data_IF_572303454714
#
_entry.id   IF_572303454714
#
_cell.length_a   1.000
_cell.length_b   1.000
_cell.length_c   1.000
_cell.angle_alpha   90.00
_cell.angle_beta   90.00
_cell.angle_gamma   90.00
#
_symmetry.space_group_name_H-M   'P 1'
#
loop_
_entity.id
_entity.type
_entity.pdbx_description
1 polymer ?
#
# COMPACT_ATOMS: atom_id res chain seq x y z
N UNK A 1 -0.20 -11.99 -6.75
CA UNK A 1 -0.26 -13.02 -4.79
C UNK A 1 0.84 -13.70 -4.34
N UNK A 2 1.64 -14.74 -5.71
CA UNK A 2 2.27 -15.41 -5.09
C UNK A 2 4.00 -14.92 -3.89
N UNK A 3 4.12 -13.84 -4.69
CA UNK A 3 5.49 -13.27 -4.10
C UNK A 3 4.96 -12.43 -2.50
N UNK A 4 3.45 -12.28 -2.74
CA UNK A 4 3.23 -11.92 -0.87
C UNK A 4 3.02 -12.92 -0.20
N UNK A 5 2.51 -14.21 -0.69
CA UNK A 5 2.40 -15.03 0.25
C UNK A 5 3.83 -15.96 0.38
N UNK A 6 4.96 -15.47 -0.44
CA UNK A 6 6.16 -15.94 0.29
C UNK A 6 6.85 -14.79 1.24
N UNK A 7 6.85 -13.26 0.98
CA UNK A 7 6.82 -12.71 1.93
C UNK A 7 6.54 -13.07 3.30
N UNK A 8 4.94 -13.18 3.54
CA UNK A 8 4.43 -13.81 4.74
C UNK A 8 4.84 -14.65 5.52
N UNK A 9 4.94 -16.22 4.81
CA UNK A 9 5.88 -17.24 4.68
C UNK A 9 7.28 -16.50 5.80
N UNK A 10 8.02 -15.86 5.29
CA UNK A 10 9.70 -15.49 6.00
C UNK A 10 8.89 -14.45 6.91
N UNK A 11 8.22 -13.62 7.12
CA UNK A 11 7.48 -12.75 7.95
C UNK A 11 7.31 -14.07 9.25
N UNK A 12 6.46 -14.64 9.04
CA UNK A 12 6.06 -15.69 10.15
C UNK A 12 6.70 -16.77 10.36
N UNK A 13 7.57 -17.25 9.77
CA UNK A 13 7.90 -18.17 9.46
C UNK A 13 6.95 -20.08 9.49
N UNK A 14 6.88 -19.30 8.43
CA UNK A 14 5.66 -20.43 7.82
C UNK A 14 6.10 -21.70 6.65
N UNK A 15 6.52 -22.34 7.56
CA UNK A 15 7.48 -23.37 6.30
C UNK A 15 8.93 -22.89 5.53
N UNK A 16 9.50 -21.57 6.44
CA UNK A 16 10.83 -21.28 6.25
C UNK A 16 11.37 -20.95 7.45
N UNK A 17 12.53 -20.68 7.89
CA UNK A 17 12.98 -20.04 8.39
C UNK A 17 12.55 -18.37 8.63
N UNK A 18 11.93 -17.85 9.63
CA UNK A 18 11.43 -16.50 10.16
C UNK A 18 12.44 -15.27 9.49
N UNK A 19 12.78 -14.57 8.68
CA UNK A 19 13.33 -13.32 8.02
C UNK A 19 12.50 -12.39 7.51
N UNK A 20 12.85 -11.61 8.20
CA UNK A 20 12.13 -10.00 8.12
C UNK A 20 13.24 -9.92 6.74
N UNK A 21 14.16 -9.54 6.57
CA UNK A 21 15.05 -9.26 5.85
C UNK A 21 14.41 -9.97 3.99
N UNK A 22 14.36 -10.83 4.05
CA UNK A 22 13.76 -11.82 3.02
C UNK A 22 12.31 -11.23 2.64
N UNK A 23 11.75 -11.41 3.83
CA UNK A 23 9.69 -11.20 3.48
C UNK A 23 9.72 -9.62 3.38
N UNK A 24 11.10 -8.46 3.50
CA UNK A 24 10.78 -6.94 2.72
C UNK A 24 11.38 -7.44 1.18
N UNK A 25 12.40 -8.02 0.90
CA UNK A 25 12.61 -8.28 -0.74
C UNK A 25 11.60 -8.72 -1.58
N UNK A 26 10.95 -9.64 -1.06
CA UNK A 26 9.86 -10.14 -1.62
C UNK A 26 8.34 -9.27 -1.89
N UNK A 27 8.33 -8.92 -0.72
CA UNK A 27 7.10 -7.72 -0.65
C UNK A 27 7.48 -6.39 -1.53
N UNK A 28 8.78 -6.01 -1.83
CA UNK A 28 9.39 -4.94 -2.56
C UNK A 28 8.99 -5.34 -4.03
N UNK A 29 9.49 -6.92 -4.29
CA UNK A 29 9.54 -7.20 -5.64
C UNK A 29 8.08 -7.46 -6.42
N UNK A 30 6.71 -7.45 -5.21
CA UNK A 30 5.54 -7.87 -5.34
C UNK A 30 4.93 -6.03 -5.30
N UNK A 31 5.74 -5.36 -4.87
CA UNK A 31 4.92 -4.03 -4.80
C UNK A 31 5.17 -3.05 -6.17
N UNK A 32 6.36 -3.61 -6.91
CA UNK A 32 6.93 -3.38 -8.07
C UNK A 32 5.76 -3.81 -9.54
N UNK A 33 5.64 -5.15 -8.66
CA UNK A 33 4.52 -5.72 -9.60
C UNK A 33 2.80 -5.44 -9.77
N UNK A 34 2.67 -4.03 -9.13
CA UNK A 34 1.79 -3.14 -8.58
C UNK A 34 0.96 -3.93 -7.72
N UNK A 35 1.33 -4.43 -6.58
CA UNK A 35 0.57 -5.80 -5.22
C UNK A 35 0.52 -4.63 -4.42
N UNK A 36 -0.85 -4.36 -3.89
CA UNK A 36 -1.11 -2.84 -3.36
C UNK A 36 -0.85 -3.48 -1.70
N UNK A 37 -1.13 -4.74 -1.30
CA UNK A 37 -0.75 -5.01 0.06
C UNK A 37 0.58 -5.35 0.78
N UNK A 38 1.14 -5.70 -0.83
CA UNK A 38 2.51 -5.89 -0.14
C UNK A 38 3.23 -4.27 -0.01
N UNK A 39 2.50 -3.21 -0.96
CA UNK A 39 3.66 -1.97 -0.64
C UNK A 39 2.99 -1.53 0.75
N UNK A 40 2.07 -1.69 1.29
CA UNK A 40 1.10 -1.18 2.09
C UNK A 40 2.52 -2.03 3.64
N UNK A 41 2.23 -3.12 3.50
CA UNK A 41 3.16 -3.82 4.08
C UNK A 41 4.94 -3.22 4.04
N UNK A 42 5.43 -2.80 2.89
CA UNK A 42 6.56 -2.22 3.28
C UNK A 42 6.62 -0.99 3.98
N UNK A 43 5.41 -0.39 3.98
CA UNK A 43 5.29 0.88 4.48
C UNK A 43 4.78 0.45 6.17
N UNK A 44 4.49 -0.31 6.73
CA UNK A 44 4.46 -0.74 8.03
C UNK A 44 5.89 -0.89 8.35
N UNK A 45 6.24 -1.64 7.86
CA UNK A 45 7.94 -2.44 8.22
C UNK A 45 8.54 -1.04 8.22
N UNK A 46 8.93 0.17 7.12
CA UNK A 46 9.17 1.14 7.74
C UNK A 46 9.08 1.79 8.51
N UNK A 47 7.98 2.19 9.07
CA UNK A 47 7.25 2.42 9.99
C UNK A 47 7.93 2.02 11.89
N UNK A 48 8.29 0.89 11.38
CA UNK A 48 8.37 -0.11 12.93
C UNK A 48 10.19 -0.35 12.80
N UNK A 49 10.75 0.68 11.59
CA UNK A 49 11.93 0.33 11.53
C UNK A 49 12.34 2.35 12.08
N UNK A 50 11.88 3.25 12.05
CA UNK A 50 11.67 4.27 11.92
C UNK A 50 12.18 5.31 10.79
N UNK A 51 12.04 4.67 9.71
CA UNK A 51 12.01 5.14 8.57
C UNK A 51 11.03 5.71 7.94
N UNK A 52 10.05 6.64 8.49
CA UNK A 52 8.88 7.43 8.35
C UNK A 52 9.15 8.05 7.42
N UNK A 53 9.83 8.76 6.64
CA UNK A 53 9.80 9.29 5.18
C UNK A 53 9.87 8.16 3.96
N UNK A 54 10.06 6.71 4.34
CA UNK A 54 9.89 5.87 3.07
C UNK A 54 8.32 5.53 3.75
N UNK A 55 8.20 5.35 5.04
CA UNK A 55 7.18 4.59 5.15
C UNK A 55 5.35 5.42 4.48
N UNK A 56 5.64 6.80 4.73
CA UNK A 56 4.73 7.32 4.41
C UNK A 56 4.82 7.50 2.85
N UNK A 57 5.86 7.46 2.16
CA UNK A 57 6.16 6.95 0.63
C UNK A 57 5.16 5.62 -0.07
N UNK A 58 5.68 4.72 0.99
CA UNK A 58 5.03 3.61 0.35
C UNK A 58 3.35 3.18 0.66
N UNK A 59 2.99 3.99 1.59
CA UNK A 59 1.47 4.03 2.15
C UNK A 59 0.83 5.21 1.37
N UNK A 60 1.73 5.97 0.41
CA UNK A 60 0.77 7.15 -0.12
C UNK A 60 -0.02 6.63 -1.94
N UNK A 61 1.85 5.63 -2.27
CA UNK A 61 1.31 4.97 -3.38
C UNK A 61 -0.08 3.99 -3.18
N UNK A 62 -0.10 3.25 -2.11
CA UNK A 62 -0.79 2.17 -1.70
C UNK A 62 -2.12 2.86 -1.92
N UNK A 63 -2.78 4.12 -0.96
CA UNK A 63 -3.40 4.55 -0.57
C UNK A 63 -3.99 5.03 -2.39
N UNK A 64 -3.04 5.48 -3.16
CA UNK A 64 -3.49 5.91 -4.98
C UNK A 64 -3.50 4.98 -5.46
N UNK A 65 -3.22 3.53 -4.97
CA UNK A 65 -4.05 2.41 -5.36
C UNK A 65 -5.78 1.50 -5.12
N UNK A 66 -6.02 2.54 -4.08
CA UNK A 66 -7.15 2.45 -3.98
C UNK A 66 -7.42 1.25 -2.51
N UNK A 67 -6.51 1.48 -1.61
CA UNK A 67 -6.25 0.46 -0.07
C UNK A 67 -6.46 1.43 0.39
N UNK A 68 -7.80 1.57 1.11
CA UNK A 68 -8.38 2.09 2.59
C UNK A 68 -6.98 1.83 3.49
N UNK A 69 -6.51 0.55 4.13
CA UNK A 69 -5.88 0.53 5.16
C UNK A 69 -4.23 1.49 5.14
N UNK A 70 -3.97 1.81 4.33
CA UNK A 70 -3.12 2.58 3.85
C UNK A 70 -3.30 3.80 4.57
N UNK A 71 -4.53 4.08 4.05
CA UNK A 71 -4.54 5.61 5.14
C UNK A 71 -5.15 6.05 6.22
N UNK A 72 -5.15 4.43 7.04
CA UNK A 72 -5.62 4.34 8.36
C UNK A 72 -4.42 4.29 9.08
N UNK A 73 -2.97 3.79 8.32
CA UNK A 73 -1.68 4.14 8.73
C UNK A 73 -1.04 5.26 8.50
N UNK A 74 -1.52 6.20 7.07
CA UNK A 74 -1.06 7.64 7.84
C UNK A 74 -1.71 8.18 8.34
N UNK A 75 -3.04 8.24 8.42
CA UNK A 75 -3.61 8.76 10.01
C UNK A 75 -3.23 8.43 10.95
N UNK A 76 -2.64 7.71 11.31
CA UNK A 76 -1.93 6.99 12.40
C UNK A 76 -0.35 7.77 12.80
N UNK A 77 0.06 7.67 11.92
CA UNK A 77 1.88 8.44 11.47
C UNK A 77 1.01 10.35 11.66
N UNK A 78 0.09 10.34 11.34
CA UNK A 78 0.07 11.88 11.10
C UNK A 78 -0.42 11.91 13.25
N UNK A 79 -1.40 11.21 13.04
CA UNK A 79 -1.65 11.44 14.87
C UNK A 79 -0.13 11.06 16.05
N UNK A 80 0.71 10.37 15.47
CA UNK A 80 2.11 10.26 16.08
C UNK A 80 3.14 11.32 16.33
N UNK A 81 2.17 12.38 15.25
CA UNK A 81 3.11 13.78 14.88
C UNK A 81 4.08 13.38 14.02
N UNK A 82 4.61 12.32 13.06
CA UNK A 82 5.61 11.95 12.25
C UNK A 82 4.95 12.38 10.69
N UNK A 83 3.83 12.23 10.53
CA UNK A 83 3.30 12.65 9.17
C UNK A 83 2.79 14.15 9.17
N UNK A 84 2.88 14.82 7.99
CA UNK A 84 2.22 16.05 8.01
C UNK A 84 0.53 15.84 7.57
N UNK A 85 -0.13 17.08 7.83
CA UNK A 85 -1.79 17.13 7.38
C UNK A 85 -1.67 16.94 5.91
N UNK A 86 -0.80 17.50 5.27
CA UNK A 86 -0.77 17.62 3.47
C UNK A 86 -0.47 16.15 3.35
N UNK A 87 0.75 15.52 3.92
CA UNK A 87 0.65 13.94 3.42
C UNK A 87 -0.32 13.24 3.48
N UNK A 88 -1.28 13.18 5.00
CA UNK A 88 -2.84 12.32 5.42
C UNK A 88 -3.79 13.20 3.74
N UNK A 89 -3.43 14.55 3.56
CA UNK A 89 -4.75 14.67 2.44
C UNK A 89 -4.52 14.46 1.37
N UNK A 90 -3.34 14.24 0.65
CA UNK A 90 -2.71 13.84 -0.16
C UNK A 90 -3.44 12.24 -0.78
N UNK A 91 -3.04 11.39 0.55
CA UNK A 91 -3.46 9.84 0.54
C UNK A 91 -5.05 9.66 0.62
N UNK A 92 -5.92 10.98 0.87
CA UNK A 92 -7.30 10.44 1.07
C UNK A 92 -7.98 11.31 -0.27
N UNK A 93 -6.67 12.00 -1.02
CA UNK A 93 -7.20 12.64 -2.47
C UNK A 93 -6.93 11.68 -3.30
N UNK A 94 -5.68 10.54 -3.12
CA UNK A 94 -5.35 9.71 -4.25
C UNK A 94 -5.99 8.32 -3.59
N UNK A 95 -6.65 8.37 -3.06
CA UNK A 95 -7.85 7.42 -2.77
C UNK A 95 -9.17 7.24 -3.50
N UNK A 96 -9.51 8.55 -3.23
CA UNK A 96 -10.91 9.13 -3.90
C UNK A 96 -10.42 9.24 -5.45
N UNK A 97 -9.49 9.71 -5.98
CA UNK A 97 -9.27 9.62 -7.31
C UNK A 97 -9.23 7.97 -7.74
N UNK A 98 -8.47 7.34 -7.07
CA UNK A 98 -8.36 5.85 -7.41
C UNK A 98 -9.83 5.19 -7.61
N UNK A 99 -11.06 5.74 -6.77
CA UNK A 99 -12.19 5.27 -6.99
C UNK A 99 -12.86 5.73 -8.26
N UNK A 100 -12.68 7.00 -7.99
CA UNK A 100 -13.44 7.97 -9.27
C UNK A 100 -12.57 7.09 -10.47
N UNK A 101 -11.25 7.19 -11.05
CA UNK A 101 -10.98 6.58 -11.78
C UNK A 101 -11.76 5.33 -12.20
N UNK A 102 -11.67 4.22 -11.38
CA UNK A 102 -12.77 3.05 -11.53
C UNK A 102 -13.95 3.26 -12.20
N UNK A 103 -14.71 3.62 -11.32
CA UNK A 103 -15.74 4.36 -11.64
C UNK A 103 -16.57 4.78 -13.25
N UNK A 104 -15.22 5.55 -13.31
CA UNK A 104 -15.13 6.03 -14.91
C UNK A 104 -15.00 5.23 -16.00
N UNK A 105 -14.55 4.18 -15.48
CA UNK A 105 -13.72 3.26 -16.51
C UNK A 105 -14.95 2.03 -17.01
N UNK A 106 -15.65 2.05 -15.97
CA UNK A 106 -16.80 1.27 -15.86
C UNK A 106 -18.10 2.22 -16.74
N UNK A 107 -17.91 3.49 -16.39
CA UNK A 107 -19.03 4.05 -17.45
C UNK A 107 -18.71 4.50 -19.28
N UNK A 108 -17.50 4.41 -19.03
CA UNK A 108 -16.80 4.25 -20.66
C UNK A 108 -16.68 3.21 -21.23
N UNK A 109 -16.33 2.07 -20.58
CA UNK A 109 -17.09 0.87 -20.96
C UNK A 109 -18.35 0.37 -21.46
N UNK A 110 -19.31 0.62 -20.58
CA UNK A 110 -20.70 0.81 -20.60
C UNK A 110 -21.47 1.42 -21.39
N UNK A 111 -20.89 2.41 -22.27
CA UNK A 111 -20.88 3.25 -23.15
C UNK A 111 -20.45 3.13 -24.64
N UNK A 112 -19.31 2.38 -24.36
CA UNK A 112 -18.69 1.54 -25.59
C UNK A 112 -19.40 0.34 -25.65
N UNK A 113 -20.00 -0.49 -24.90
CA UNK A 113 -20.68 -1.74 -25.10
C UNK A 113 -22.57 -1.20 -25.60
N UNK A 114 -23.09 -0.04 -25.51
CA UNK A 114 -23.73 0.51 -26.19
C UNK A 114 -25.36 0.12 -25.11
N UNK A 115 -25.13 0.09 -23.86
CA UNK A 115 -25.91 -0.03 -22.78
C UNK A 115 -26.95 1.48 -22.61
#
# INVERSE_FOLDING_TARGET
DALFNLGLAYRYGEGVEQDMGKAVEFYEKAAMQGHVMSRNNLGISEVGKGNHDRAVRHLLISAKMGHENSIGAIKEMFVAGVATKEQYAEALKGYQNALEEMKSHDRDEAKRLGY
#
